data_IF_543891982297
#
_entry.id   IF_543891982297
#
_cell.length_a   1.000
_cell.length_b   1.000
_cell.length_c   1.000
_cell.angle_alpha   90.00
_cell.angle_beta   90.00
_cell.angle_gamma   90.00
#
_symmetry.space_group_name_H-M   'P 1'
#
loop_
_entity.id
_entity.type
_entity.pdbx_description
1 polymer ?
#
# COMPACT_ATOMS: atom_id res chain seq x y z
N UNK A 1 -43.76 -41.13 -8.16
CA UNK A 1 -43.13 -40.22 -8.94
C UNK A 1 -42.39 -39.98 -8.17
N UNK A 2 -41.08 -40.10 -7.67
CA UNK A 2 -40.42 -39.36 -6.53
C UNK A 2 -39.33 -38.58 -7.75
N UNK A 3 -39.16 -37.45 -7.62
CA UNK A 3 -38.29 -36.64 -8.41
C UNK A 3 -36.68 -36.24 -7.54
N UNK A 4 -35.78 -37.20 -8.34
CA UNK A 4 -34.51 -36.94 -7.59
C UNK A 4 -33.86 -35.61 -7.68
N UNK A 5 -34.21 -34.60 -6.98
CA UNK A 5 -32.91 -33.39 -6.58
C UNK A 5 -31.98 -33.52 -6.63
N UNK A 6 -31.12 -34.20 -7.89
CA UNK A 6 -29.68 -34.20 -7.90
C UNK A 6 -28.95 -33.00 -7.19
N UNK A 7 -28.76 -32.75 -6.23
CA UNK A 7 -28.05 -31.54 -5.77
C UNK A 7 -26.61 -32.21 -5.94
N UNK A 8 -26.03 -31.37 -6.93
CA UNK A 8 -24.63 -30.84 -7.48
C UNK A 8 -24.31 -30.36 -6.64
N UNK A 9 -23.59 -31.27 -5.50
CA UNK A 9 -22.51 -30.99 -4.28
C UNK A 9 -21.31 -30.85 -5.40
N UNK A 10 -21.18 -29.61 -5.84
CA UNK A 10 -19.55 -29.36 -6.24
C UNK A 10 -18.30 -29.79 -4.61
N UNK A 11 -17.75 -31.30 -5.32
CA UNK A 11 -16.97 -31.24 -4.51
C UNK A 11 -16.12 -30.29 -4.38
N UNK A 12 -16.45 -29.46 -2.51
CA UNK A 12 -15.20 -28.51 -2.24
C UNK A 12 -13.83 -28.90 -2.10
N UNK A 13 -13.14 -28.95 -3.39
CA UNK A 13 -11.90 -29.72 -3.18
C UNK A 13 -11.31 -29.41 -1.45
N UNK A 14 -10.88 -30.32 -1.22
CA UNK A 14 -10.11 -30.04 0.23
C UNK A 14 -9.05 -29.65 0.48
N UNK A 15 -8.74 -28.38 -0.65
CA UNK A 15 -7.34 -27.76 -0.13
C UNK A 15 -7.80 -27.18 1.03
N UNK A 16 -6.28 -26.97 1.99
CA UNK A 16 -6.30 -26.40 2.77
C UNK A 16 -6.13 -24.63 2.48
N UNK A 17 -7.16 -23.92 3.29
CA UNK A 17 -6.53 -22.65 2.73
C UNK A 17 -4.93 -21.57 2.94
N UNK A 18 -4.93 -21.11 2.26
CA UNK A 18 -3.69 -20.70 2.03
C UNK A 18 -3.59 -18.82 1.89
N UNK A 19 -3.13 -17.98 2.31
CA UNK A 19 -3.00 -16.66 2.79
C UNK A 19 -1.37 -16.44 2.17
N UNK A 20 -2.38 -15.91 0.38
CA UNK A 20 -1.25 -15.42 -0.67
C UNK A 20 -1.00 -14.11 -0.63
N UNK A 21 0.19 -13.62 -0.40
CA UNK A 21 0.53 -11.89 -0.25
C UNK A 21 1.32 -11.44 -1.49
N UNK A 22 0.64 -10.54 -2.64
CA UNK A 22 1.72 -10.20 -3.75
C UNK A 22 2.48 -8.78 -3.27
N UNK A 23 3.48 -8.66 -4.02
CA UNK A 23 3.58 -7.10 -4.09
C UNK A 23 3.01 -6.57 -5.23
N UNK A 24 3.36 -5.34 -5.53
CA UNK A 24 2.77 -4.31 -6.66
C UNK A 24 3.62 -4.41 -7.58
N UNK A 25 4.94 -3.92 -7.47
CA UNK A 25 6.04 -3.48 -8.34
C UNK A 25 6.55 -4.27 -8.95
N UNK A 26 6.77 -5.00 -10.37
CA UNK A 26 7.05 -5.57 -10.50
C UNK A 26 6.93 -7.24 -10.48
N UNK A 27 5.24 -7.64 -9.32
CA UNK A 27 4.91 -8.67 -9.39
C UNK A 27 3.16 -8.94 -10.11
N UNK A 28 3.10 -7.28 -9.55
CA UNK A 28 1.07 -7.45 -10.53
C UNK A 28 0.99 -6.44 -11.09
N UNK A 29 1.68 -5.59 -11.02
CA UNK A 29 2.51 -4.69 -12.21
C UNK A 29 3.65 -4.88 -12.91
N UNK A 30 3.78 -4.86 -14.21
CA UNK A 30 5.06 -5.27 -14.90
C UNK A 30 5.81 -4.42 -14.75
N UNK A 31 7.25 -4.17 -15.35
CA UNK A 31 7.91 -3.73 -15.28
C UNK A 31 8.14 -2.00 -15.73
N UNK A 32 6.66 -1.95 -16.79
CA UNK A 32 7.34 -1.16 -18.02
C UNK A 32 6.17 0.24 -17.55
N UNK A 33 6.87 1.36 -17.82
CA UNK A 33 6.25 2.34 -17.23
C UNK A 33 5.36 2.58 -17.47
N UNK A 34 4.13 3.16 -16.57
CA UNK A 34 2.91 3.36 -16.37
C UNK A 34 2.25 1.71 -15.93
N UNK A 35 3.12 0.63 -15.48
CA UNK A 35 2.83 -0.45 -15.09
C UNK A 35 1.42 -1.17 -15.20
N UNK A 36 1.11 -2.19 -16.36
CA UNK A 36 -0.13 -2.90 -15.98
C UNK A 36 -0.29 -4.36 -15.57
N UNK A 37 -1.41 -4.85 -14.94
CA UNK A 37 -1.70 -5.68 -15.10
C UNK A 37 -1.77 -6.78 -16.31
N UNK A 38 -1.35 -8.26 -15.84
CA UNK A 38 -1.31 -8.73 -16.85
C UNK A 38 -2.34 -9.90 -17.44
N UNK A 39 -3.26 -10.10 -18.21
CA UNK A 39 -4.14 -10.84 -18.56
C UNK A 39 -4.43 -12.51 -17.32
N UNK A 40 -3.20 -12.86 -17.70
CA UNK A 40 -2.80 -14.13 -17.57
C UNK A 40 -2.33 -14.10 -15.77
N UNK A 41 -2.23 -12.49 -15.24
CA UNK A 41 -2.62 -12.29 -13.55
C UNK A 41 -3.97 -12.17 -13.17
N UNK A 42 -4.81 -11.25 -13.86
CA UNK A 42 -6.23 -11.41 -13.42
C UNK A 42 -6.88 -12.63 -13.32
N UNK A 43 -6.74 -13.98 -14.35
CA UNK A 43 -6.69 -15.72 -14.38
C UNK A 43 -6.53 -16.07 -12.99
N UNK A 44 -5.37 -15.90 -12.81
CA UNK A 44 -4.87 -16.69 -11.40
C UNK A 44 -5.34 -16.16 -10.27
N UNK A 45 -5.72 -14.89 -10.11
CA UNK A 45 -6.04 -13.81 -9.07
C UNK A 45 -7.49 -14.19 -8.98
N UNK A 46 -8.24 -15.08 -9.26
CA UNK A 46 -9.76 -15.14 -9.95
C UNK A 46 -9.61 -16.48 -9.55
N UNK A 47 -8.77 -17.39 -10.05
CA UNK A 47 -8.35 -18.82 -9.61
C UNK A 47 -7.97 -19.14 -8.20
N UNK A 48 -7.35 -18.09 -7.22
CA UNK A 48 -6.90 -18.53 -6.23
C UNK A 48 -8.16 -17.78 -5.04
N UNK A 49 -8.85 -16.70 -5.68
CA UNK A 49 -9.91 -16.75 -4.76
C UNK A 49 -11.42 -17.76 -4.77
N UNK A 50 -11.32 -18.24 -6.08
CA UNK A 50 -12.34 -19.80 -6.10
C UNK A 50 -11.90 -20.72 -5.52
N UNK A 51 -10.88 -20.84 -5.21
CA UNK A 51 -10.20 -21.76 -4.58
C UNK A 51 -10.05 -22.01 -2.87
N UNK A 52 -10.91 -20.57 -2.50
CA UNK A 52 -10.73 -20.29 -1.45
C UNK A 52 -9.84 -20.08 -0.42
N UNK A 53 -8.59 -19.57 -1.37
CA UNK A 53 -7.66 -19.09 -0.79
C UNK A 53 -7.78 -17.19 -0.31
N UNK A 54 -7.14 -17.02 0.90
CA UNK A 54 -7.08 -15.41 1.18
C UNK A 54 -5.89 -14.80 0.21
N UNK A 55 -5.73 -13.72 -0.32
CA UNK A 55 -5.33 -12.62 -1.51
C UNK A 55 -4.85 -11.62 -1.06
N UNK A 56 -4.03 -11.20 -0.66
CA UNK A 56 -4.00 -9.45 -0.42
C UNK A 56 -2.69 -9.02 -0.86
N UNK A 57 -2.51 -7.87 -0.59
CA UNK A 57 -1.11 -6.57 -1.13
C UNK A 57 -0.03 -6.40 -0.09
N UNK A 58 0.80 -6.59 -0.31
CA UNK A 58 1.67 -6.32 0.84
C UNK A 58 3.12 -5.46 0.15
N UNK A 59 3.39 -4.47 0.21
CA UNK A 59 3.90 -3.23 -0.74
C UNK A 59 4.54 -2.49 0.59
N UNK A 60 5.49 -1.83 0.05
CA UNK A 60 6.80 -0.74 0.47
C UNK A 60 5.16 0.74 0.42
N UNK A 61 4.82 1.08 -0.34
CA UNK A 61 4.33 2.49 -1.10
C UNK A 61 3.01 2.50 0.01
N UNK A 62 3.00 3.89 -0.08
CA UNK A 62 2.14 4.09 0.92
C UNK A 62 0.66 3.74 0.85
N UNK A 63 -0.23 3.70 1.45
CA UNK A 63 -1.90 3.00 1.93
C UNK A 63 -2.66 3.95 0.35
N UNK A 64 -2.84 5.26 0.31
CA UNK A 64 -2.86 5.80 -0.95
C UNK A 64 -2.62 5.61 -1.98
N UNK A 65 -1.27 5.66 -2.41
CA UNK A 65 -0.54 5.01 -3.51
C UNK A 65 -1.05 3.59 -4.15
N UNK A 66 -1.13 2.71 -2.90
CA UNK A 66 -1.58 1.47 -3.68
C UNK A 66 -3.07 0.81 -3.26
N UNK A 67 -3.55 2.03 -3.36
CA UNK A 67 -5.12 1.73 -3.98
C UNK A 67 -5.21 1.78 -5.36
N UNK A 68 -5.38 2.26 -6.39
CA UNK A 68 -5.47 2.03 -7.23
C UNK A 68 -4.98 0.79 -8.06
N UNK A 69 -3.82 0.11 -7.41
CA UNK A 69 -3.31 -1.14 -7.81
C UNK A 69 -4.28 -2.01 -7.21
N UNK A 70 -4.72 -2.07 -6.42
CA UNK A 70 -5.55 -2.97 -5.38
C UNK A 70 -7.08 -2.77 -6.20
N UNK A 71 -7.37 -2.04 -6.19
CA UNK A 71 -8.70 -1.33 -7.16
C UNK A 71 -8.99 -2.65 -8.55
N UNK A 72 -7.86 -2.14 -9.27
CA UNK A 72 -7.64 -2.61 -10.50
C UNK A 72 -7.32 -4.29 -10.44
N UNK A 73 -6.54 -4.99 -9.15
CA UNK A 73 -6.65 -6.59 -9.41
C UNK A 73 -7.53 -7.07 -8.30
N UNK A 74 -8.65 -6.21 -8.28
CA UNK A 74 -9.89 -6.68 -7.75
C UNK A 74 -9.09 -7.46 -5.79
N UNK A 75 -8.12 -7.06 -5.42
CA UNK A 75 -8.09 -7.07 -3.83
C UNK A 75 -8.31 -5.66 -3.06
N UNK A 76 -9.19 -6.56 -1.81
CA UNK A 76 -9.58 -5.27 -0.90
C UNK A 76 -8.67 -5.71 0.24
N UNK A 77 -7.83 -6.65 0.08
CA UNK A 77 -6.64 -6.83 1.88
C UNK A 77 -5.43 -6.05 1.30
N UNK A 78 -4.72 -5.12 2.03
CA UNK A 78 -3.55 -4.92 1.97
C UNK A 78 -3.03 -4.66 2.98
N UNK A 79 -1.22 -4.62 3.37
CA UNK A 79 -0.34 -4.43 4.03
C UNK A 79 0.63 -3.39 3.52
N UNK A 80 0.31 -1.90 3.77
CA UNK A 80 1.18 -0.85 3.17
C UNK A 80 1.98 -0.21 3.81
N UNK A 81 2.96 0.64 3.62
CA UNK A 81 3.75 1.62 4.32
C UNK A 81 4.77 0.74 5.16
N UNK A 82 5.46 -0.48 4.22
CA UNK A 82 6.73 -1.48 4.94
C UNK A 82 5.68 -2.37 6.08
N UNK A 83 4.73 -2.44 6.01
CA UNK A 83 3.96 -3.27 7.31
C UNK A 83 3.55 -2.24 8.16
N UNK A 84 3.49 -1.14 8.09
CA UNK A 84 2.41 -0.19 9.15
C UNK A 84 1.39 -0.02 9.06
N UNK A 85 0.91 -0.06 8.10
CA UNK A 85 -0.64 -0.22 6.95
C UNK A 85 -1.18 -0.85 7.03
N UNK A 86 -2.27 -1.47 7.62
CA UNK A 86 -3.33 -2.47 7.68
C UNK A 86 -4.96 -1.65 6.58
N UNK A 87 -5.00 -2.45 5.77
CA UNK A 87 -6.27 -1.77 5.12
C UNK A 87 -7.45 -3.74 5.04
N UNK A 88 -8.54 -3.63 5.48
CA UNK A 88 -9.22 -4.86 5.35
C UNK A 88 -10.47 -4.55 4.56
N UNK A 89 -11.14 -5.17 3.36
CA UNK A 89 -12.21 -4.70 3.10
C UNK A 89 -12.52 -3.51 2.01
N UNK A 90 -11.59 -3.04 1.89
CA UNK A 90 -11.26 -1.46 1.43
C UNK A 90 -11.20 -0.53 2.49
N UNK A 91 -11.36 -0.75 3.60
CA UNK A 91 -11.59 0.08 4.86
C UNK A 91 -10.05 -0.07 5.42
N UNK A 92 -9.31 1.35 5.87
CA UNK A 92 -8.08 1.10 6.43
C UNK A 92 -8.64 1.24 8.17
N UNK A 93 -7.96 0.07 8.28
CA UNK A 93 -8.04 0.15 9.79
C UNK A 93 -7.04 0.60 10.78
N UNK A 94 -5.72 1.07 10.32
CA UNK A 94 -4.61 1.84 10.67
C UNK A 94 -3.79 2.21 9.99
N UNK A 95 -2.71 3.05 10.02
CA UNK A 95 -1.46 3.32 9.49
C UNK A 95 -0.70 3.83 10.96
N UNK A 96 0.53 2.83 11.56
CA UNK A 96 1.52 3.09 12.54
C UNK A 96 2.43 3.92 12.09
N UNK A 97 2.06 5.17 12.40
CA UNK A 97 3.74 6.32 11.99
C UNK A 97 4.53 5.94 12.79
N UNK A 98 5.73 6.22 12.19
CA UNK A 98 7.32 6.23 12.74
C UNK A 98 7.41 6.49 14.05
N UNK A 99 8.07 6.24 15.50
CA UNK A 99 8.41 7.00 16.72
C UNK A 99 8.68 8.18 16.54
N UNK A 100 8.00 9.25 17.33
CA UNK A 100 8.45 10.61 16.98
C UNK A 100 9.84 10.63 17.36
N UNK A 101 10.39 10.42 18.56
CA UNK A 101 11.62 10.56 18.67
C UNK A 101 13.07 10.00 17.75
N UNK A 102 12.64 8.49 17.07
CA UNK A 102 13.41 8.16 15.78
C UNK A 102 13.53 8.84 14.42
N UNK A 103 11.99 9.78 14.46
CA UNK A 103 11.77 10.26 13.37
C UNK A 103 12.37 12.18 12.97
N UNK A 104 12.62 12.43 14.85
CA UNK A 104 13.07 13.83 15.21
C UNK A 104 14.98 13.49 14.93
N UNK A 105 14.94 12.34 15.74
CA UNK A 105 16.82 11.76 15.06
C UNK A 105 17.25 11.99 13.81
N UNK A 106 16.43 11.62 12.81
CA UNK A 106 16.57 11.92 11.30
C UNK A 106 16.79 12.75 10.65
N UNK A 107 15.46 13.38 11.00
CA UNK A 107 15.38 15.14 10.68
C UNK A 107 16.69 15.55 10.89
N UNK A 108 17.39 16.07 12.68
CA UNK A 108 18.23 16.48 13.09
C UNK A 108 19.37 15.78 12.21
N UNK A 109 20.02 15.15 11.72
CA UNK A 109 20.66 14.31 10.93
C UNK A 109 20.94 15.26 10.24
N UNK A 110 19.60 14.78 9.00
CA UNK A 110 19.77 15.91 7.50
C UNK A 110 19.64 17.10 7.78
N UNK A 111 19.03 17.78 8.86
CA UNK A 111 19.83 19.45 9.02
C UNK A 111 21.06 19.54 9.19
N UNK A 112 22.33 18.17 10.51
CA UNK A 112 23.22 18.88 10.81
C UNK A 112 24.30 18.33 9.38
N UNK A 113 23.84 17.14 8.62
CA UNK A 113 24.44 16.91 7.41
C UNK A 113 24.03 17.60 5.82
N UNK A 114 23.37 18.76 5.95
CA UNK A 114 22.84 19.15 5.09
C UNK A 114 21.82 18.25 3.71
N UNK A 115 21.41 17.37 4.58
CA UNK A 115 20.21 16.39 3.24
C UNK A 115 19.40 16.69 3.16
N UNK A 116 18.60 17.02 2.04
CA UNK A 116 17.41 17.45 1.82
C UNK A 116 16.19 16.07 2.88
N UNK A 117 15.01 16.61 2.86
CA UNK A 117 14.18 15.51 3.70
C UNK A 117 12.62 16.14 3.25
N UNK A 118 11.97 15.28 3.08
CA UNK A 118 10.61 15.81 3.65
C UNK A 118 9.54 14.61 4.02
N UNK A 119 8.59 15.43 5.46
CA UNK A 119 7.71 14.15 5.45
C UNK A 119 6.63 14.06 5.53
N UNK A 120 6.04 12.85 5.40
CA UNK A 120 4.29 12.90 5.11
C UNK A 120 3.79 13.18 6.50
N UNK A 121 3.15 13.64 6.80
CA UNK A 121 1.98 14.12 8.11
C UNK A 121 0.45 13.37 8.23
N UNK A 122 0.75 12.89 7.15
CA UNK A 122 -0.96 11.94 6.66
C UNK A 122 -0.86 10.86 5.88
N UNK A 123 -1.77 10.29 5.29
CA UNK A 123 -1.85 9.78 4.32
C UNK A 123 -2.56 10.01 3.44
N UNK A 124 -1.85 10.59 2.57
CA UNK A 124 -2.25 11.52 0.96
C UNK A 124 -0.74 11.94 0.87
N UNK A 125 -1.21 12.44 -0.87
CA UNK A 125 0.04 12.63 -1.59
C UNK A 125 0.22 14.03 -1.36
N UNK A 126 1.11 14.21 -0.18
CA UNK A 126 1.39 15.57 0.04
C UNK A 126 2.75 15.30 1.11
N UNK A 127 3.69 15.91 0.93
CA UNK A 127 5.08 15.85 1.81
C UNK A 127 5.62 17.63 2.05
N UNK A 128 6.01 17.54 3.18
CA UNK A 128 6.23 18.57 4.06
C UNK A 128 7.64 18.82 4.21
N UNK A 129 8.21 20.39 4.20
CA UNK A 129 9.69 20.55 4.03
C UNK A 129 9.87 21.96 4.78
N UNK A 130 10.61 21.81 5.53
CA UNK A 130 11.22 23.59 6.20
C UNK A 130 12.33 23.93 5.11
N UNK A 131 12.93 23.16 4.11
CA UNK A 131 13.93 23.67 3.32
C UNK A 131 13.61 24.21 1.89
N UNK A 132 14.03 25.27 1.75
CA UNK A 132 13.66 26.59 0.65
C UNK A 132 14.20 26.04 -0.63
N UNK A 133 15.23 25.18 -0.44
CA UNK A 133 15.85 25.20 -1.50
C UNK A 133 15.44 23.60 -2.03
N UNK A 134 14.24 22.86 -1.80
CA UNK A 134 13.35 21.75 -1.94
C UNK A 134 12.34 22.51 -2.69
N UNK A 135 12.26 23.77 -3.12
CA UNK A 135 10.40 24.00 -4.30
C UNK A 135 10.77 23.83 -4.92
N UNK A 136 11.98 23.59 -5.80
CA UNK A 136 11.71 23.01 -7.52
C UNK A 136 11.92 21.34 -8.10
N UNK A 137 11.96 20.39 -6.52
CA UNK A 137 12.31 18.91 -6.64
C UNK A 137 10.66 18.74 -7.73
N UNK A 138 10.87 18.09 -8.64
CA UNK A 138 9.87 17.09 -9.43
C UNK A 138 9.60 15.91 -8.93
N UNK A 139 8.87 15.66 -7.61
CA UNK A 139 8.27 14.80 -7.16
C UNK A 139 6.79 13.91 -7.37
N UNK A 140 6.60 12.75 -7.14
CA UNK A 140 5.08 12.13 -7.84
C UNK A 140 3.87 12.74 -7.10
N UNK A 141 4.78 13.55 -6.11
CA UNK A 141 3.44 13.60 -4.85
C UNK A 141 3.27 15.42 -4.57
N UNK A 142 2.54 16.21 -4.27
CA UNK A 142 2.74 17.51 -3.80
C UNK A 142 3.88 18.19 -2.67
N UNK A 143 4.66 18.37 -2.85
CA UNK A 143 5.80 19.14 -1.76
C UNK A 143 5.01 20.44 -1.21
N UNK A 144 5.12 20.70 -0.10
CA UNK A 144 4.42 22.14 0.47
C UNK A 144 5.91 22.16 1.07
N UNK A 145 6.71 23.89 0.86
CA UNK A 145 7.56 23.63 1.14
C UNK A 145 7.26 25.38 2.45
N UNK A 146 7.55 25.16 3.53
CA UNK A 146 7.04 26.17 4.66
C UNK A 146 8.14 26.55 6.12
N UNK A 147 8.71 27.01 5.43
CA UNK A 147 10.00 27.27 6.40
C UNK A 147 9.68 27.49 7.88
N UNK A 148 8.53 27.66 8.72
CA UNK A 148 7.55 27.74 9.46
C UNK A 148 7.77 26.68 10.49
N UNK A 149 7.40 25.46 9.88
CA UNK A 149 7.23 24.05 10.07
C UNK A 149 8.54 23.46 10.94
N UNK A 150 7.77 23.24 12.29
CA UNK A 150 9.10 22.80 13.29
C UNK A 150 8.56 21.17 13.56
N UNK A 151 9.21 20.64 12.70
CA UNK A 151 8.36 19.06 12.87
C UNK A 151 9.15 18.51 14.45
N UNK A 152 9.88 19.33 15.09
CA UNK A 152 9.84 18.82 16.74
C UNK A 152 8.52 18.73 17.35
N UNK A 153 8.01 19.66 17.20
CA UNK A 153 6.52 20.33 17.77
C UNK A 153 4.90 19.37 16.87
N UNK A 154 5.04 18.96 16.04
CA UNK A 154 4.40 18.00 15.44
C UNK A 154 3.84 16.87 16.28
N UNK A 155 2.22 17.18 16.65
CA UNK A 155 1.70 16.03 17.97
C UNK A 155 1.40 15.34 16.62
N UNK A 156 0.94 13.90 17.64
CA UNK A 156 -0.58 12.96 16.69
C UNK A 156 -1.51 13.32 16.97
#
# INVERSE_FOLDING_TARGET
MQDYIICNLKEKSNMERKYIFFDIDGTLLDDNPGGKILESTYRTLDKLKENGHFVAIATGRAQYMAMDAAKEAHIDCLVTDGGNGITLHNELQYIKPIDFVQANRVIDQCIEHHFPFAVALGNEAVLYTNQSDQKDQKLPVKLVVDESIDFHQVKE
#
